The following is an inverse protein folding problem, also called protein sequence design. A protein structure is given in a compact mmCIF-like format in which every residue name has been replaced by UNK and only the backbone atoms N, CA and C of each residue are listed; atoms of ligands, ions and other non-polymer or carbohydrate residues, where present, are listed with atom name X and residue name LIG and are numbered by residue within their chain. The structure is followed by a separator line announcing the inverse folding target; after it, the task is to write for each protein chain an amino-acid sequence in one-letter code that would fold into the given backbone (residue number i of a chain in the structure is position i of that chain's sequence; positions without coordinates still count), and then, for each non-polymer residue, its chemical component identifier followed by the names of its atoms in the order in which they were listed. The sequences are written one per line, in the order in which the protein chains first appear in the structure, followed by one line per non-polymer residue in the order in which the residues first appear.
data_IF_428687918676
#
_entry.id   IF_428687918676
#
_cell.length_a   1.000
_cell.length_b   1.000
_cell.length_c   1.000
_cell.angle_alpha   90.00
_cell.angle_beta   90.00
_cell.angle_gamma   90.00
#
_symmetry.space_group_name_H-M   'P 1'
#
loop_
_entity.id
_entity.type
_entity.pdbx_description
1 polymer ?
#
# COMPACT_ATOMS: atom_id res chain seq x y z
N UNK A 1 9.20 -0.50 20.73
CA UNK A 1 9.98 -1.35 19.62
C UNK A 1 9.08 -2.02 18.66
N UNK A 2 7.93 -1.63 18.78
CA UNK A 2 7.66 -0.11 18.06
C UNK A 2 8.47 -0.27 16.69
N UNK A 3 7.63 -0.78 15.23
CA UNK A 3 6.90 -0.07 14.59
C UNK A 3 6.71 1.63 15.18
N UNK A 4 7.41 2.37 14.74
CA UNK A 4 6.88 3.75 15.34
C UNK A 4 5.73 3.96 14.11
N UNK A 5 4.46 3.42 14.98
CA UNK A 5 3.71 3.19 14.31
C UNK A 5 2.56 4.54 14.55
N UNK A 6 2.75 5.58 14.76
CA UNK A 6 2.41 6.81 14.42
C UNK A 6 1.83 7.25 13.27
N UNK A 7 2.36 6.43 12.79
CA UNK A 7 2.05 6.29 10.67
C UNK A 7 1.11 4.74 10.83
N UNK A 8 1.27 4.02 11.40
CA UNK A 8 0.12 2.82 11.43
C UNK A 8 -0.87 2.40 12.85
N UNK A 9 -1.01 3.24 13.33
CA UNK A 9 -1.29 3.63 14.91
C UNK A 9 -3.05 3.93 14.00
N UNK A 10 -2.86 4.25 13.05
CA UNK A 10 -4.29 4.81 12.32
C UNK A 10 -4.37 4.08 11.04
N UNK A 11 -3.10 3.88 9.91
CA UNK A 11 -3.72 3.29 8.89
C UNK A 11 -4.58 2.23 8.61
N UNK A 12 -4.97 1.36 9.84
CA UNK A 12 -5.78 0.49 10.24
C UNK A 12 -7.15 1.04 10.68
N UNK A 13 -7.40 2.51 10.99
CA UNK A 13 -8.50 3.08 10.81
C UNK A 13 -9.32 2.90 9.60
N UNK A 14 -8.40 2.28 8.47
CA UNK A 14 -9.09 1.82 7.08
C UNK A 14 -9.99 0.84 7.08
N UNK A 15 -10.37 0.25 7.98
CA UNK A 15 -11.54 -1.36 8.23
C UNK A 15 -12.65 -0.78 8.79
N UNK A 16 -12.84 0.66 9.10
CA UNK A 16 -13.42 0.99 9.70
C UNK A 16 -14.97 1.20 9.16
N UNK A 17 -15.64 -0.28 8.35
CA UNK A 17 -17.00 -1.07 7.81
C UNK A 17 -17.15 -1.69 8.52
N UNK A 18 -18.29 -1.81 9.34
CA UNK A 18 -18.83 -2.72 10.62
C UNK A 18 -18.03 -4.29 10.06
N UNK A 19 -17.46 -4.75 11.27
CA UNK A 19 -16.81 -5.93 11.02
C UNK A 19 -17.13 -6.76 11.70
N UNK A 20 -17.70 -8.14 11.44
CA UNK A 20 -18.07 -9.08 12.49
C UNK A 20 -16.76 -10.35 12.65
N UNK A 21 -15.88 -9.90 11.98
CA UNK A 21 -14.67 -11.05 12.15
C UNK A 21 -13.73 -10.13 11.70
N UNK A 22 -12.07 -10.65 11.90
CA UNK A 22 -10.94 -9.93 11.19
C UNK A 22 -9.54 -10.77 10.92
N UNK A 23 -9.01 -10.78 10.02
CA UNK A 23 -8.32 -12.34 9.78
C UNK A 23 -7.34 -11.80 8.95
N UNK A 24 -5.89 -12.06 9.45
CA UNK A 24 -4.63 -11.77 8.77
C UNK A 24 -4.11 -12.73 8.08
N UNK A 25 -3.89 -12.47 6.47
CA UNK A 25 -3.38 -13.54 6.12
C UNK A 25 -1.90 -13.14 5.89
N UNK A 26 -0.90 -13.99 6.37
CA UNK A 26 0.65 -13.76 5.96
C UNK A 26 1.11 -12.31 5.94
N UNK A 27 2.26 -12.88 6.91
CA UNK A 27 2.97 -11.47 7.05
C UNK A 27 2.47 -10.47 8.00
N UNK A 28 2.15 -10.98 8.88
CA UNK A 28 2.63 -9.88 9.92
C UNK A 28 4.08 -9.28 9.77
N UNK A 29 4.04 -8.20 9.04
CA UNK A 29 5.47 -7.43 8.22
C UNK A 29 6.69 -7.23 9.19
N UNK A 30 7.72 -7.62 9.46
CA UNK A 30 9.16 -8.31 9.65
C UNK A 30 9.29 -7.74 11.53
N UNK A 31 7.95 -7.19 12.37
CA UNK A 31 7.53 -7.61 13.28
C UNK A 31 6.60 -8.54 13.64
N UNK A 32 6.49 -9.68 12.93
CA UNK A 32 5.02 -10.65 13.41
C UNK A 32 5.15 -11.16 14.83
N UNK A 33 4.83 -9.70 15.56
CA UNK A 33 4.30 -9.78 16.57
C UNK A 33 3.19 -10.00 17.02
N UNK A 34 2.27 -9.85 15.81
CA UNK A 34 0.70 -9.60 16.16
C UNK A 34 0.45 -8.15 15.82
N UNK A 35 0.90 -7.14 16.30
CA UNK A 35 0.42 -6.04 16.41
C UNK A 35 -0.24 -5.00 15.60
N UNK A 36 -0.25 -5.85 14.00
CA UNK A 36 -1.50 -5.15 13.17
C UNK A 36 -2.80 -6.37 13.76
N UNK A 37 -2.95 -6.90 14.03
CA UNK A 37 -4.21 -7.67 15.07
C UNK A 37 -4.25 -6.94 16.34
N UNK A 38 -3.45 -6.62 17.43
CA UNK A 38 -3.76 -6.03 18.47
C UNK A 38 -4.28 -4.60 18.10
N UNK A 39 -3.63 -3.80 16.93
CA UNK A 39 -4.15 -2.62 16.85
C UNK A 39 -5.74 -2.53 16.32
N UNK A 40 -6.19 -3.23 15.21
CA UNK A 40 -7.28 -3.59 14.88
C UNK A 40 -8.25 -3.93 16.45
N UNK A 41 -8.00 -4.76 17.39
CA UNK A 41 -8.10 -4.74 18.69
C UNK A 41 -8.77 -3.69 19.18
N UNK A 42 -7.69 -2.86 19.26
CA UNK A 42 -8.05 -1.40 20.34
C UNK A 42 -8.91 -0.14 19.53
N UNK A 43 -9.44 -0.20 18.36
CA UNK A 43 -10.18 0.19 17.80
C UNK A 43 -11.48 -0.10 17.42
N UNK A 44 -11.74 -1.65 17.90
CA UNK A 44 -13.01 -2.53 17.88
C UNK A 44 -13.36 -2.39 19.43
N UNK A 45 -12.66 -1.52 20.77
CA UNK A 45 -13.17 -1.68 21.97
C UNK A 45 -14.29 -1.40 22.22
N UNK A 46 -15.32 -0.97 20.91
CA UNK A 46 -16.87 -0.24 21.10
C UNK A 46 -17.45 -1.21 20.64
N UNK A 47 -16.71 -2.32 19.85
CA UNK A 47 -17.58 -3.07 18.84
C UNK A 47 -16.86 -4.62 19.39
N UNK A 48 -18.22 -5.31 19.70
CA UNK A 48 -17.83 -7.04 20.09
C UNK A 48 -17.07 -7.82 19.01
N UNK A 49 -16.17 -8.01 18.87
CA UNK A 49 -15.09 -9.32 17.63
C UNK A 49 -16.06 -10.86 18.61
N UNK A 50 -17.03 -11.06 17.83
CA UNK A 50 -17.29 -12.30 18.06
C UNK A 50 -16.71 -13.30 17.85
N UNK A 51 -15.90 -13.93 16.89
CA UNK A 51 -15.42 -14.92 16.98
C UNK A 51 -13.33 -14.81 16.95
N UNK A 52 -13.46 -13.59 16.83
CA UNK A 52 -11.67 -13.91 17.04
C UNK A 52 -10.38 -13.53 16.55
N UNK A 53 -9.18 -13.44 16.34
CA UNK A 53 -8.45 -13.21 15.85
C UNK A 53 -7.66 -14.26 15.39
N UNK A 54 -7.74 -14.36 14.02
CA UNK A 54 -6.80 -15.65 13.05
C UNK A 54 -5.54 -14.93 12.29
N UNK A 55 -4.86 -15.80 11.96
CA UNK A 55 -3.23 -15.61 11.49
C UNK A 55 -2.40 -17.03 11.01
N UNK A 56 -1.85 -16.70 9.92
CA UNK A 56 -0.90 -17.55 9.80
C UNK A 56 0.66 -17.11 9.14
N UNK A 57 1.84 -17.83 10.17
CA UNK A 57 3.10 -17.24 9.85
C UNK A 57 3.71 -18.31 9.91
N UNK A 58 4.82 -18.35 8.89
CA UNK A 58 5.73 -19.22 8.32
C UNK A 58 7.27 -19.84 8.96
N UNK A 59 7.45 -17.94 9.70
CA UNK A 59 8.49 -18.36 10.54
C UNK A 59 8.10 -18.74 11.99
N UNK A 60 9.14 -19.53 12.39
CA UNK A 60 8.92 -20.13 14.40
C UNK A 60 9.14 -19.01 15.14
N UNK A 61 9.97 -18.31 15.45
CA UNK A 61 9.98 -17.04 16.46
C UNK A 61 9.07 -15.94 15.94
N UNK A 62 8.67 -15.67 15.17
CA UNK A 62 7.98 -14.64 14.67
C UNK A 62 6.42 -15.20 15.03
N UNK A 63 6.15 -16.94 14.69
CA UNK A 63 4.47 -17.38 15.28
C UNK A 63 4.60 -17.23 16.70
N UNK A 64 5.60 -17.16 17.44
CA UNK A 64 5.27 -17.78 18.93
C UNK A 64 5.30 -16.43 19.45
N UNK A 65 6.04 -15.25 19.30
CA UNK A 65 6.19 -13.73 19.41
C UNK A 65 4.66 -13.81 19.32
N UNK A 66 3.96 -13.48 17.93
CA UNK A 66 2.80 -13.13 17.71
C UNK A 66 2.03 -13.37 19.14
N UNK A 67 1.96 -15.01 19.32
CA UNK A 67 1.03 -15.59 20.33
C UNK A 67 1.27 -14.73 21.52
N UNK A 68 2.31 -14.90 22.05
CA UNK A 68 3.05 -14.26 23.36
C UNK A 68 2.26 -12.50 23.51
N UNK A 69 2.39 -12.01 22.46
CA UNK A 69 1.80 -10.66 22.41
C UNK A 69 0.05 -10.63 22.59
N UNK A 70 0.06 -11.51 21.87
CA UNK A 70 -1.65 -11.45 21.94
C UNK A 70 -1.67 -11.78 23.48
N UNK A 71 -1.25 -12.56 24.21
CA UNK A 71 -1.05 -12.86 25.73
C UNK A 71 -1.31 -12.05 26.22
N UNK A 72 -0.19 -11.01 26.11
CA UNK A 72 0.02 -10.14 26.73
C UNK A 72 -0.47 -8.45 26.91
N UNK A 73 -1.16 -8.54 25.99
CA UNK A 73 -2.92 -7.60 25.65
C UNK A 73 -3.65 -8.09 26.22
N UNK A 74 -4.21 -8.96 27.02
CA UNK A 74 -4.97 -9.83 27.60
C UNK A 74 -6.67 -10.52 26.52
N UNK A 75 -5.76 -10.45 25.50
CA UNK A 75 -6.72 -11.43 24.89
C UNK A 75 -7.15 -12.70 25.04
N UNK A 76 -8.13 -13.12 25.46
CA UNK A 76 -8.36 -15.06 25.87
C UNK A 76 -8.17 -15.86 24.75
N UNK A 77 -7.55 -16.73 25.22
CA UNK A 77 -7.36 -17.85 24.21
C UNK A 77 -8.36 -18.41 23.49
N UNK A 78 -9.56 -18.13 23.39
CA UNK A 78 -10.49 -18.86 22.81
C UNK A 78 -10.47 -17.63 21.80
N UNK A 79 -10.02 -16.36 21.51
CA UNK A 79 -10.30 -15.44 20.96
C UNK A 79 -9.29 -14.89 20.00
N UNK A 80 -8.25 -15.56 19.83
CA UNK A 80 -7.49 -15.58 18.31
C UNK A 80 -6.72 -17.10 18.21
N UNK A 81 -6.63 -17.02 17.06
CA UNK A 81 -6.23 -18.46 16.55
C UNK A 81 -4.91 -18.29 15.33
N UNK A 82 -3.54 -18.09 15.97
CA UNK A 82 -2.36 -18.02 14.75
C UNK A 82 -1.99 -19.53 14.36
N UNK A 83 -2.17 -19.99 13.46
CA UNK A 83 -1.30 -21.15 12.72
C UNK A 83 -0.01 -21.45 12.07
N UNK A 84 0.91 -21.85 12.67
CA UNK A 84 1.98 -22.12 11.63
C UNK A 84 2.26 -22.78 10.73
N UNK A 85 2.71 -22.01 9.15
CA UNK A 85 2.73 -22.34 7.88
C UNK A 85 3.04 -21.61 7.07
N UNK A 86 3.21 -22.39 5.82
CA UNK A 86 3.24 -21.27 4.47
C UNK A 86 2.02 -21.07 3.66
N UNK A 87 1.67 -19.79 4.11
CA UNK A 87 -0.18 -19.69 3.35
C UNK A 87 -0.63 -19.70 2.22
N UNK A 88 0.65 -19.79 1.39
CA UNK A 88 0.15 -20.47 -0.37
C UNK A 88 0.38 -21.45 -0.03
N UNK A 89 1.03 -22.15 0.22
CA UNK A 89 0.98 -24.24 -0.27
C UNK A 89 0.11 -24.77 1.11
N UNK A 90 0.17 -24.24 2.23
CA UNK A 90 -0.74 -25.01 3.27
C UNK A 90 -1.43 -24.48 4.07
N UNK A 91 -2.71 -23.61 3.72
CA UNK A 91 -3.49 -22.64 4.03
C UNK A 91 -4.17 -23.28 5.75
N UNK A 92 -4.02 -22.70 6.81
CA UNK A 92 -5.02 -23.59 7.75
C UNK A 92 -6.43 -23.08 8.17
N UNK A 93 -6.35 -22.36 7.81
CA UNK A 93 -7.68 -21.78 8.09
C UNK A 93 -8.87 -21.42 7.06
N UNK A 94 -8.87 -22.77 6.27
CA UNK A 94 -10.15 -22.98 5.16
C UNK A 94 -10.87 -23.12 5.84
N UNK A 95 -11.40 -23.99 7.03
CA UNK A 95 -12.62 -24.45 7.49
C UNK A 95 -13.28 -22.87 8.59
N UNK A 96 -12.49 -21.64 8.75
CA UNK A 96 -12.62 -21.04 9.52
C UNK A 96 -13.12 -19.51 8.70
N UNK A 97 -13.10 -19.90 6.92
CA UNK A 97 -13.57 -18.53 6.01
C UNK A 97 -15.17 -18.85 6.52
N UNK A 98 -15.58 -17.74 5.38
CA UNK A 98 -15.38 -16.65 5.08
C UNK A 98 -15.30 -15.18 6.76
N UNK A 99 -14.46 -14.36 6.20
CA UNK A 99 -13.96 -13.73 6.77
C UNK A 99 -14.35 -11.77 6.67
N UNK A 100 -14.74 -11.26 7.62
CA UNK A 100 -15.53 -10.19 7.01
C UNK A 100 -14.00 -9.12 7.01
N UNK A 101 -13.51 -8.77 7.46
CA UNK A 101 -12.00 -7.87 7.46
C UNK A 101 -10.81 -8.97 6.78
N UNK A 102 -9.88 -8.41 6.27
CA UNK A 102 -8.20 -8.89 6.13
C UNK A 102 -7.76 -7.58 6.04
N UNK A 103 -6.54 -7.56 7.09
CA UNK A 103 -5.48 -6.70 7.25
C UNK A 103 -4.42 -7.53 6.57
N UNK A 104 -3.50 -6.61 6.06
CA UNK A 104 -2.49 -8.04 5.54
C UNK A 104 -0.92 -6.64 5.19
N UNK A 105 0.16 -7.16 5.41
CA UNK A 105 1.80 -6.87 4.97
C UNK A 105 2.27 -7.23 4.18
N UNK A 106 1.55 -8.54 3.15
CA UNK A 106 2.52 -9.55 2.63
C UNK A 106 4.05 -9.34 2.39
N UNK A 107 4.94 -10.18 2.16
CA UNK A 107 6.26 -10.32 2.10
C UNK A 107 6.46 -9.86 0.92
N UNK A 108 6.89 -8.37 0.54
CA UNK A 108 7.19 -7.88 -1.32
C UNK A 108 8.37 -8.77 -2.16
N UNK A 109 7.27 -8.99 -2.97
CA UNK A 109 8.41 -9.62 -4.08
C UNK A 109 9.02 -10.96 -4.10
N UNK A 110 8.79 -12.08 -3.02
CA UNK A 110 9.16 -13.43 -2.93
C UNK A 110 9.02 -14.06 -3.68
N UNK A 111 9.87 -15.18 -4.04
CA UNK A 111 9.98 -16.25 -4.58
C UNK A 111 8.89 -17.44 -4.23
N UNK A 112 7.86 -18.22 -5.21
CA UNK A 112 7.51 -18.74 -4.39
C UNK A 112 6.85 -20.08 -5.75
N UNK A 113 6.55 -20.98 -5.75
CA UNK A 113 6.51 -22.41 -6.93
C UNK A 113 5.63 -21.58 -7.90
N UNK A 114 4.60 -21.37 -7.92
CA UNK A 114 3.60 -20.58 -8.74
C UNK A 114 3.57 -21.57 -10.04
N UNK A 115 3.59 -21.65 -11.15
CA UNK A 115 3.77 -22.54 -12.41
C UNK A 115 4.39 -24.04 -12.00
N UNK A 116 5.62 -24.02 -11.44
CA UNK A 116 5.71 -25.31 -11.27
C UNK A 116 4.85 -26.11 -10.56
N UNK A 117 4.00 -25.59 -9.68
CA UNK A 117 3.02 -26.53 -9.38
C UNK A 117 1.68 -26.32 -10.38
N UNK A 118 1.78 -27.85 -11.29
CA UNK A 118 0.11 -27.14 -11.93
C UNK A 118 -0.96 -27.73 -11.26
N UNK A 119 -1.48 -28.00 -10.28
CA UNK A 119 -2.46 -28.17 -9.37
C UNK A 119 -2.88 -26.56 -9.03
N UNK A 120 -2.03 -25.62 -8.95
CA UNK A 120 -2.67 -24.15 -8.23
C UNK A 120 -3.57 -23.66 -9.67
N UNK A 121 -3.30 -24.11 -10.90
CA UNK A 121 -3.96 -23.07 -11.83
C UNK A 121 -5.48 -23.64 -11.43
N UNK A 122 -5.78 -24.94 -11.19
CA UNK A 122 -7.01 -25.16 -10.71
C UNK A 122 -7.25 -25.00 -9.15
N UNK A 123 -6.96 -24.63 -8.62
CA UNK A 123 -7.08 -24.19 -7.04
C UNK A 123 -8.12 -22.94 -7.00
N UNK A 124 -8.83 -23.28 -6.37
CA UNK A 124 -10.27 -22.04 -6.44
C UNK A 124 -9.58 -20.68 -6.11
N UNK A 125 -8.66 -21.02 -5.35
CA UNK A 125 -7.96 -19.27 -5.21
C UNK A 125 -7.67 -18.86 -6.45
N UNK A 126 -6.77 -18.98 -7.79
CA UNK A 126 -6.24 -18.69 -8.71
C UNK A 126 -7.06 -19.10 -9.78
N UNK A 127 -7.69 -20.01 -9.61
CA UNK A 127 -8.50 -20.67 -11.41
C UNK A 127 -9.13 -19.42 -11.75
N UNK A 128 -10.10 -18.62 -10.83
CA UNK A 128 -10.83 -17.38 -11.86
C UNK A 128 -10.03 -16.69 -12.54
N UNK A 129 -8.71 -16.57 -11.80
CA UNK A 129 -7.90 -15.54 -12.82
C UNK A 129 -7.40 -15.73 -14.12
N UNK A 130 -7.54 -17.15 -14.46
CA UNK A 130 -6.99 -18.24 -15.59
C UNK A 130 -5.37 -18.02 -15.44
N UNK A 131 -4.07 -17.57 -14.62
CA UNK A 131 -3.52 -17.61 -14.55
C UNK A 131 -2.49 -17.41 -13.17
N UNK A 132 -1.49 -17.68 -13.15
CA UNK A 132 -0.95 -17.54 -11.82
C UNK A 132 0.16 -16.60 -11.77
N UNK A 133 0.31 -15.87 -10.85
CA UNK A 133 1.43 -15.05 -10.69
C UNK A 133 2.71 -15.39 -10.60
N UNK A 134 3.95 -14.46 -11.19
CA UNK A 134 5.36 -15.19 -11.51
C UNK A 134 5.84 -15.61 -10.75
N UNK A 135 6.41 -16.67 -10.68
CA UNK A 135 7.50 -17.30 -10.05
C UNK A 135 8.10 -16.39 -8.89
N UNK A 136 9.02 -15.16 -9.61
CA UNK A 136 9.41 -14.28 -8.54
C UNK A 136 9.29 -12.98 -8.03
N UNK A 137 7.33 -13.14 -7.97
CA UNK A 137 6.79 -12.61 -7.44
C UNK A 137 5.55 -13.04 -6.47
N UNK A 138 5.38 -13.21 -5.54
CA UNK A 138 3.97 -14.13 -4.86
C UNK A 138 3.28 -12.84 -4.73
N UNK A 139 3.12 -11.48 -4.85
CA UNK A 139 2.44 -10.58 -4.08
C UNK A 139 0.81 -10.62 -4.47
N UNK A 140 0.67 -10.65 -5.95
CA UNK A 140 -0.81 -11.22 -6.26
C UNK A 140 -0.91 -12.23 -6.40
N UNK A 141 -0.45 -14.17 -5.83
CA UNK A 141 -0.89 -14.65 -5.14
C UNK A 141 -0.96 -14.78 -3.59
N UNK A 142 -0.65 -13.50 -2.92
CA UNK A 142 -1.22 -13.31 -1.49
C UNK A 142 -2.38 -12.78 -1.81
N UNK A 143 -2.70 -11.78 -2.69
CA UNK A 143 -3.99 -10.71 -3.01
C UNK A 143 -4.84 -11.77 -3.37
N UNK A 144 -4.76 -12.52 -4.02
CA UNK A 144 -6.39 -13.26 -4.65
C UNK A 144 -6.16 -14.82 -3.69
N UNK A 145 -5.54 -14.92 -2.97
CA UNK A 145 -5.63 -16.03 -1.22
C UNK A 145 -6.63 -15.02 -0.39
N UNK A 146 -6.12 -13.52 -0.15
CA UNK A 146 -7.37 -12.46 0.98
C UNK A 146 -8.38 -12.36 -0.12
N UNK A 147 -8.82 -12.23 -1.42
CA UNK A 147 -9.72 -12.15 -2.16
C UNK A 147 -10.68 -12.79 -1.80
N UNK A 148 -10.05 -14.85 -1.64
CA UNK A 148 -10.60 -15.80 -1.36
C UNK A 148 -10.93 -16.21 -0.33
N UNK A 149 -10.85 -15.57 0.94
CA UNK A 149 -11.06 -16.07 1.87
C UNK A 149 -12.01 -14.42 2.84
N UNK A 150 -11.87 -13.69 1.69
CA UNK A 150 -12.97 -12.64 2.11
C UNK A 150 -14.26 -12.84 2.09
N UNK A 151 -14.97 -12.40 3.02
CA UNK A 151 -16.51 -12.73 2.94
C UNK A 151 -17.91 -12.03 1.71
N UNK A 152 -18.25 -11.94 1.24
CA UNK A 152 -19.13 -11.24 0.18
C UNK A 152 -19.35 -10.33 1.19
N UNK A 153 -19.75 -9.62 2.10
CA UNK A 153 -19.63 -8.46 2.56
C UNK A 153 -18.73 -8.10 3.16
N UNK A 154 -17.42 -8.49 3.34
CA UNK A 154 -15.80 -8.00 3.64
C UNK A 154 -15.27 -7.44 3.06
N UNK A 155 -14.14 -6.84 3.29
CA UNK A 155 -13.18 -6.06 3.07
C UNK A 155 -11.69 -6.35 3.45
N UNK A 156 -10.72 -5.97 2.11
CA UNK A 156 -9.67 -5.93 2.97
C UNK A 156 -8.21 -4.78 2.17
N UNK A 157 -7.65 -4.60 3.49
CA UNK A 157 -6.27 -3.46 3.50
C UNK A 157 -5.23 -4.00 3.41
N UNK A 158 -4.75 -4.17 2.49
CA UNK A 158 -3.04 -4.93 1.90
C UNK A 158 -2.23 -3.85 1.39
N UNK A 159 -1.06 -4.02 1.98
CA UNK A 159 0.21 -2.91 2.27
C UNK A 159 0.64 -3.88 0.98
N UNK A 160 0.49 -2.90 -0.29
CA UNK A 160 1.63 -3.80 -1.47
C UNK A 160 2.58 -2.79 -1.91
N UNK A 161 3.82 -3.44 -2.84
CA UNK A 161 5.07 -2.46 -3.48
C UNK A 161 3.93 -2.12 -4.69
N UNK A 162 3.86 -0.36 -4.81
CA UNK A 162 4.01 -0.34 -6.16
C UNK A 162 3.92 -0.49 -7.21
N UNK A 163 5.04 -1.31 -7.61
CA UNK A 163 4.65 -1.88 -8.90
C UNK A 163 3.83 -2.83 -9.16
N UNK A 164 3.49 -3.62 -8.51
CA UNK A 164 2.38 -4.44 -8.56
C UNK A 164 1.14 -3.73 -9.20
N UNK A 165 1.12 -2.34 -9.31
CA UNK A 165 0.16 -1.31 -10.34
C UNK A 165 0.14 -1.48 -11.12
N UNK A 166 1.20 -1.32 -11.83
CA UNK A 166 1.40 -1.07 -13.42
C UNK A 166 2.11 -2.25 -14.23
N UNK A 167 2.75 -3.29 -13.61
CA UNK A 167 3.33 -4.03 -14.02
C UNK A 167 2.87 -5.14 -15.12
N UNK A 168 3.12 -5.17 -16.49
CA UNK A 168 2.77 -6.11 -17.50
C UNK A 168 2.30 -7.86 -17.38
N UNK A 169 1.73 -8.42 -18.31
CA UNK A 169 2.04 -9.96 -18.86
C UNK A 169 0.86 -10.75 -17.70
N UNK A 170 1.28 -11.30 -16.95
CA UNK A 170 0.32 -12.16 -15.57
C UNK A 170 -0.51 -11.20 -14.94
N UNK A 171 0.77 -10.05 -14.42
CA UNK A 171 0.16 -9.29 -13.29
C UNK A 171 -1.06 -8.43 -13.81
N UNK A 172 -0.68 -7.96 -14.87
CA UNK A 172 -1.81 -7.63 -15.41
C UNK A 172 -3.06 -8.18 -15.70
N UNK A 173 -3.37 -9.36 -16.21
CA UNK A 173 -4.43 -10.21 -16.10
C UNK A 173 -5.09 -10.58 -15.09
N UNK A 174 -4.07 -10.70 -13.99
CA UNK A 174 -4.50 -10.66 -12.60
C UNK A 174 -5.25 -9.22 -12.27
N UNK A 175 -4.88 -8.34 -12.19
CA UNK A 175 -5.82 -7.18 -11.73
C UNK A 175 -6.79 -6.82 -12.87
N UNK A 176 -6.81 -7.36 -14.35
CA UNK A 176 -7.71 -7.16 -15.08
C UNK A 176 -9.33 -7.75 -14.00
N UNK A 177 -8.81 -9.17 -13.80
CA UNK A 177 -9.65 -10.03 -13.55
C UNK A 177 -10.41 -9.21 -11.72
N UNK A 178 -9.34 -8.60 -11.13
CA UNK A 178 -9.83 -7.60 -9.68
C UNK A 178 -11.04 -6.51 -10.25
N UNK A 179 -10.19 -6.23 -11.31
CA UNK A 179 -11.38 -5.02 -11.80
C UNK A 179 -12.58 -5.24 -12.42
N UNK A 180 -12.11 -5.93 -13.84
CA UNK A 180 -13.49 -6.34 -14.16
C UNK A 180 -14.69 -6.93 -13.38
N UNK A 181 -14.03 -7.48 -12.14
CA UNK A 181 -15.24 -8.16 -10.96
C UNK A 181 -15.37 -7.40 -10.09
N UNK A 182 -15.07 -6.10 -9.70
CA UNK A 182 -15.37 -4.96 -9.34
C UNK A 182 -14.78 -5.00 -8.02
N UNK A 183 -13.61 -5.79 -7.71
CA UNK A 183 -12.73 -5.74 -6.23
C UNK A 183 -12.59 -4.89 -5.59
N UNK A 184 -12.00 -4.07 -6.67
CA UNK A 184 -11.00 -3.34 -6.21
C UNK A 184 -11.91 -1.74 -5.71
N UNK A 185 -11.76 -1.19 -4.34
CA UNK A 185 -12.40 -0.40 -3.92
C UNK A 185 -11.72 0.87 -4.06
N UNK A 186 -10.16 0.95 -2.93
CA UNK A 186 -9.61 2.08 -3.40
C UNK A 186 -8.14 1.70 -3.74
N UNK A 187 -7.47 2.39 -3.80
CA UNK A 187 -5.59 2.56 -3.53
C UNK A 187 -5.10 3.98 -3.43
N UNK A 188 -4.64 3.67 -2.06
CA UNK A 188 -4.13 4.67 -1.92
C UNK A 188 -2.58 4.49 -1.63
N UNK A 189 -1.90 5.61 -2.22
CA UNK A 189 -0.70 5.74 -1.96
C UNK A 189 -0.21 6.69 -0.71
N UNK A 190 0.90 6.06 -0.38
CA UNK A 190 1.30 6.32 0.98
C UNK A 190 2.39 6.94 1.00
N UNK A 191 3.38 8.13 2.39
CA UNK A 191 4.73 8.44 2.08
C UNK A 191 6.08 7.73 1.87
N UNK A 192 6.85 8.52 1.30
CA UNK A 192 8.28 7.78 1.23
C UNK A 192 8.33 7.27 2.59
N UNK A 193 9.55 6.50 2.84
CA UNK A 193 10.58 6.12 3.93
C UNK A 193 9.47 6.33 5.17
N UNK A 194 8.11 5.77 5.01
CA UNK A 194 7.42 5.53 6.68
C UNK A 194 7.77 3.74 6.93
N UNK A 195 7.92 3.15 6.52
CA UNK A 195 8.47 1.73 7.03
C UNK A 195 10.07 0.98 7.18
N UNK A 196 10.25 0.97 7.97
CA UNK A 196 11.70 0.72 8.90
C UNK A 196 12.66 -0.10 7.98
N UNK A 197 13.29 -0.03 7.40
CA UNK A 197 14.34 -0.69 6.79
C UNK A 197 14.12 -0.84 5.08
N UNK A 198 13.23 0.74 4.61
CA UNK A 198 13.12 0.71 3.54
C UNK A 198 12.59 1.99 3.09
N UNK A 199 12.81 2.69 1.98
CA UNK A 199 13.32 4.21 1.85
C UNK A 199 11.88 4.30 0.47
N UNK A 200 11.14 3.34 0.17
CA UNK A 200 10.39 2.86 -0.85
C UNK A 200 9.03 3.73 -0.40
N UNK A 201 8.41 4.14 -1.44
CA UNK A 201 6.79 4.42 -1.21
C UNK A 201 6.12 2.83 -1.04
N UNK A 202 5.39 3.19 -0.32
CA UNK A 202 4.24 1.87 -0.13
C UNK A 202 2.60 2.35 -0.61
N UNK A 203 1.73 1.55 -1.23
CA UNK A 203 0.33 1.78 -1.55
C UNK A 203 -0.41 0.79 -0.82
N UNK A 204 -1.50 1.41 -0.32
CA UNK A 204 -2.66 0.03 0.36
C UNK A 204 -3.81 0.00 -1.24
N UNK A 205 -4.01 -1.47 -1.21
CA UNK A 205 -4.73 -2.25 -1.97
C UNK A 205 -6.22 -1.93 -1.26
N UNK A 206 -7.00 -1.63 -1.54
CA UNK A 206 -8.31 -1.71 -0.95
C UNK A 206 -9.44 -2.81 -1.88
N UNK A 207 -9.54 -3.93 -0.97
CA UNK A 207 -10.48 -4.91 -1.82
C UNK A 207 -11.83 -5.05 -1.16
N UNK A 208 -12.92 -4.85 -1.74
CA UNK A 208 -14.09 -5.13 -1.03
C UNK A 208 -15.14 -5.92 -1.83
N UNK A 209 -15.64 -7.00 -1.75
CA UNK A 209 -16.94 -7.92 -2.13
C UNK A 209 -18.71 -7.13 -2.41
N UNK A 210 -18.60 -6.42 -1.69
CA UNK A 210 -19.93 -5.55 -1.48
C UNK A 210 -20.09 -4.57 -1.96
N UNK A 211 -19.63 -3.79 -3.14
CA UNK A 211 -19.15 -2.60 -3.83
C UNK A 211 -20.75 -2.45 -4.80
N UNK A 212 -21.74 -1.10 -3.94
CA UNK A 212 -22.43 -0.82 -4.91
C UNK A 212 -22.17 -0.10 -6.20
N UNK A 213 -21.23 0.79 -6.51
CA UNK A 213 -20.76 1.19 -7.65
C UNK A 213 -19.02 0.36 -8.40
N UNK A 214 -18.70 0.75 -9.63
CA UNK A 214 -18.05 0.00 -10.29
C UNK A 214 -16.88 1.11 -10.00
N UNK A 215 -16.88 2.38 -9.60
CA UNK A 215 -15.83 2.99 -9.61
C UNK A 215 -14.77 2.52 -8.31
N UNK A 216 -13.31 3.13 -8.80
CA UNK A 216 -12.56 3.16 -7.75
C UNK A 216 -11.87 4.73 -7.27
N UNK A 217 -11.93 4.75 -6.48
CA UNK A 217 -11.36 5.80 -5.45
C UNK A 217 -9.55 5.53 -5.60
N UNK A 218 -8.91 6.90 -6.17
CA UNK A 218 -7.76 7.29 -5.64
C UNK A 218 -7.20 8.08 -4.69
N UNK A 219 -6.25 7.84 -3.84
CA UNK A 219 -5.82 8.74 -3.44
C UNK A 219 -3.98 8.93 -3.06
N UNK A 220 -3.74 10.10 -3.47
CA UNK A 220 -2.21 10.46 -3.25
C UNK A 220 -2.22 11.09 -1.70
N UNK A 221 -1.62 10.43 -0.59
CA UNK A 221 -1.26 10.75 0.29
C UNK A 221 0.43 10.90 0.80
N UNK A 222 0.98 11.00 -0.56
CA UNK A 222 2.44 10.90 -0.53
C UNK A 222 3.21 12.08 0.19
N UNK A 223 2.29 13.50 0.26
CA UNK A 223 2.72 14.36 0.98
C UNK A 223 2.00 14.74 2.70
N UNK A 224 1.14 13.79 2.72
CA UNK A 224 0.81 13.54 4.35
C UNK A 224 1.54 12.49 5.17
N UNK A 225 2.91 13.31 6.04
CA UNK A 225 3.86 13.24 6.92
C UNK A 225 3.98 14.52 7.40
N UNK A 226 4.79 14.14 8.29
CA UNK A 226 5.35 14.69 9.30
C UNK A 226 7.31 14.05 9.19
N UNK A 227 7.76 15.00 8.82
CA UNK A 227 9.17 14.73 8.88
C UNK A 227 9.46 14.15 9.91
N UNK A 228 10.55 13.01 10.52
CA UNK A 228 11.03 12.66 11.57
C UNK A 228 12.29 12.05 10.85
N UNK A 229 13.61 11.98 12.10
CA UNK A 229 15.06 11.48 11.72
C UNK A 229 15.22 10.83 10.71
N UNK A 230 14.58 9.54 11.39
CA UNK A 230 14.87 8.22 10.60
C UNK A 230 13.70 7.84 9.51
N UNK A 231 12.69 8.25 9.83
CA UNK A 231 11.30 7.46 9.16
C UNK A 231 10.29 8.54 9.11
N UNK A 232 9.14 8.61 7.76
CA UNK A 232 8.48 9.36 8.14
C UNK A 232 7.15 9.24 9.08
N UNK A 233 6.81 9.83 9.26
CA UNK A 233 5.34 9.57 10.57
C UNK A 233 4.19 10.06 9.96
N UNK A 234 3.01 9.35 9.79
CA UNK A 234 1.88 10.24 9.68
C UNK A 234 1.13 10.44 11.42
N UNK A 235 0.99 11.79 10.94
CA UNK A 235 0.10 12.40 12.35
C UNK A 235 -1.39 11.55 12.16
N UNK A 236 -2.04 11.47 13.46
CA UNK A 236 -3.66 11.78 13.24
C UNK A 236 -4.79 12.36 12.81
N UNK A 237 -4.14 13.43 12.66
CA UNK A 237 -4.70 14.73 11.31
C UNK A 237 -4.78 13.74 9.73
N UNK A 238 -3.33 14.10 9.86
CA UNK A 238 -3.06 13.07 8.19
C UNK A 238 -3.64 11.97 7.89
N UNK A 239 -4.00 11.36 9.14
CA UNK A 239 -4.79 9.63 8.98
C UNK A 239 -6.10 9.91 8.98
N UNK A 240 -6.94 10.62 9.61
CA UNK A 240 -8.46 11.30 9.33
C UNK A 240 -8.21 12.04 8.59
N UNK A 241 -7.66 12.55 7.82
CA UNK A 241 -8.14 13.56 6.49
C UNK A 241 -8.31 12.35 5.54
N UNK A 242 -7.18 11.18 5.25
CA UNK A 242 -7.16 10.13 4.32
C UNK A 242 -8.57 8.73 4.75
N UNK A 243 -8.86 8.94 5.68
CA UNK A 243 -10.20 8.36 5.82
C UNK A 243 -11.38 9.21 5.56
N UNK A 244 -11.44 10.23 6.28
CA UNK A 244 -12.69 11.05 5.30
C UNK A 244 -12.92 11.16 4.00
N UNK A 245 -11.87 10.94 3.40
CA UNK A 245 -11.92 11.03 1.82
C UNK A 245 -12.39 9.66 1.44
N UNK A 246 -12.31 8.46 2.51
CA UNK A 246 -12.78 7.03 2.21
C UNK A 246 -13.85 7.12 1.72
N UNK A 247 -14.70 7.47 3.38
CA UNK A 247 -15.95 7.80 3.45
C UNK A 247 -16.68 8.60 2.61
N UNK A 248 -16.27 9.98 2.38
CA UNK A 248 -17.27 10.30 1.33
C UNK A 248 -16.84 10.00 0.00
N UNK A 249 -16.01 9.55 -0.39
CA UNK A 249 -15.58 9.14 -1.79
C UNK A 249 -15.83 10.51 -2.84
N UNK A 250 -15.25 11.78 -2.50
CA UNK A 250 -15.50 12.71 -3.15
C UNK A 250 -14.30 12.64 -4.14
N UNK A 251 -13.87 13.88 -5.07
CA UNK A 251 -13.37 14.43 -5.77
C UNK A 251 -12.22 15.87 -5.02
N UNK A 252 -11.11 15.53 -4.93
CA UNK A 252 -10.40 16.66 -4.23
C UNK A 252 -8.82 17.00 -5.06
N UNK A 253 -9.24 17.62 -5.99
CA UNK A 253 -8.09 18.39 -6.31
C UNK A 253 -6.84 17.79 -6.06
N UNK A 254 -5.88 16.99 -6.71
CA UNK A 254 -4.03 17.13 -6.18
C UNK A 254 -4.47 15.34 -5.15
N UNK A 255 -5.61 15.38 -4.51
CA UNK A 255 -5.54 14.32 -3.36
C UNK A 255 -6.17 13.08 -3.53
N UNK A 256 -7.31 13.32 -4.19
CA UNK A 256 -8.50 12.17 -4.37
C UNK A 256 -9.04 12.36 -5.32
N UNK A 257 -9.14 10.99 -6.08
CA UNK A 257 -10.03 11.18 -7.63
C UNK A 257 -10.67 9.71 -7.54
N UNK A 258 -12.38 10.27 -7.78
CA UNK A 258 -13.11 8.12 -8.11
C UNK A 258 -12.87 8.33 -9.62
N UNK A 259 -12.37 7.52 -10.15
CA UNK A 259 -12.27 7.29 -11.41
C UNK A 259 -13.10 5.73 -12.05
N UNK A 260 -14.30 6.41 -13.23
CA UNK A 260 -14.74 5.04 -13.51
C UNK A 260 -14.45 4.23 -14.21
N UNK A 261 -14.89 2.51 -13.87
CA UNK A 261 -13.99 1.68 -14.76
C UNK A 261 -13.68 1.66 -16.43
N UNK A 262 -14.23 2.57 -16.90
CA UNK A 262 -14.21 2.54 -18.58
C UNK A 262 -12.58 3.08 -18.78
N UNK A 263 -12.04 4.69 -17.45
CA UNK A 263 -10.94 5.23 -17.78
C UNK A 263 -10.08 4.30 -16.93
N UNK A 264 -10.09 3.51 -16.36
CA UNK A 264 -9.11 2.54 -16.08
C UNK A 264 -8.91 1.03 -16.66
N UNK A 265 -9.91 0.51 -17.57
CA UNK A 265 -10.25 -0.29 -19.24
C UNK A 265 -8.96 0.78 -20.11
N UNK A 266 -9.25 1.94 -20.47
CA UNK A 266 -8.46 2.45 -21.12
C UNK A 266 -7.06 3.23 -21.03
N UNK A 267 -7.17 2.71 -19.67
CA UNK A 267 -5.43 2.83 -18.86
C UNK A 267 -5.04 1.37 -19.23
N UNK A 268 -5.40 0.21 -19.73
CA UNK A 268 -4.49 -0.66 -19.48
C UNK A 268 -4.65 -1.34 -18.11
N UNK A 269 -5.56 -0.92 -17.37
CA UNK A 269 -5.65 -1.64 -16.37
C UNK A 269 -4.63 -1.53 -14.98
N UNK A 270 -4.40 -0.11 -15.82
CA UNK A 270 -3.20 0.44 -15.17
C UNK A 270 -3.86 1.21 -13.56
N UNK A 271 -3.28 0.77 -12.31
CA UNK A 271 -3.49 1.27 -11.07
C UNK A 271 -2.97 2.20 -9.87
N UNK A 272 -2.08 2.89 -10.89
CA UNK A 272 -0.87 3.98 -10.00
C UNK A 272 -1.47 5.17 -10.19
N UNK A 273 -1.73 5.35 -9.08
CA UNK A 273 -2.47 7.21 -8.74
C UNK A 273 -2.23 8.17 -9.46
N UNK A 274 -0.59 8.07 -9.78
CA UNK A 274 0.03 8.63 -10.59
C UNK A 274 -0.76 9.30 -11.77
N UNK A 275 -1.28 7.97 -12.29
CA UNK A 275 -2.28 8.57 -13.92
C UNK A 275 -3.19 9.01 -14.03
N UNK A 276 -3.71 9.25 -12.81
CA UNK A 276 -5.12 9.73 -12.59
C UNK A 276 -5.42 10.94 -12.23
N UNK A 277 -3.86 11.07 -11.11
CA UNK A 277 -3.95 12.39 -9.87
C UNK A 277 -3.08 13.03 -10.39
N UNK A 278 -3.47 14.59 -10.87
CA UNK A 278 -2.06 15.57 -11.28
C UNK A 278 -1.22 15.89 -9.82
N UNK A 279 -0.18 15.60 -10.10
CA UNK A 279 0.24 16.44 -8.70
C UNK A 279 0.55 18.26 -8.71
N UNK A 280 0.40 19.06 -7.13
CA UNK A 280 0.18 19.92 -7.10
C UNK A 280 1.47 20.59 -7.99
N UNK A 281 1.55 21.54 -8.66
CA UNK A 281 3.04 22.19 -9.28
C UNK A 281 3.09 23.63 -8.16
N UNK A 282 4.17 23.03 -6.83
CA UNK A 282 4.69 24.35 -6.33
C UNK A 282 5.93 24.43 -6.58
N UNK A 283 5.71 24.87 -7.79
CA UNK A 283 7.27 25.62 -8.26
C UNK A 283 7.38 26.86 -8.14
N UNK A 284 7.50 27.93 -7.85
CA UNK A 284 7.88 29.18 -7.93
C UNK A 284 7.50 29.38 -9.50
N UNK A 285 6.30 30.33 -9.83
CA UNK A 285 6.36 31.11 -11.17
C UNK A 285 7.71 31.76 -11.32
N UNK A 286 8.70 31.34 -11.87
CA UNK A 286 9.40 31.95 -12.44
C UNK A 286 9.44 33.18 -13.32
N UNK A 287 9.35 34.17 -13.17
CA UNK A 287 9.13 35.53 -13.96
C UNK A 287 10.36 34.81 -15.14
N UNK A 288 10.40 34.57 -16.21
CA UNK A 288 11.46 34.15 -17.60
C UNK A 288 11.40 36.13 -17.70
N UNK A 289 10.59 37.19 -17.74
CA UNK A 289 11.41 38.20 -17.71
C UNK A 289 12.69 38.78 -17.25
N UNK A 290 12.46 38.18 -15.79
CA UNK A 290 13.60 38.32 -14.39
C UNK A 290 14.57 37.81 -14.86
N UNK A 291 14.35 36.45 -14.95
CA UNK A 291 15.12 35.27 -15.52
C UNK A 291 16.15 35.57 -16.25
N UNK A 292 15.91 36.35 -17.82
CA UNK A 292 16.83 36.60 -18.96
C UNK A 292 17.13 37.73 -18.65
N UNK A 293 17.06 38.65 -17.67
CA UNK A 293 17.56 39.75 -17.64
C UNK A 293 18.55 39.72 -16.55
N UNK A 294 18.58 38.81 -15.38
CA UNK A 294 19.66 38.44 -14.87
C UNK A 294 20.92 37.32 -15.80
N UNK A 295 20.35 36.79 -16.57
CA UNK A 295 21.18 35.78 -17.42
C UNK A 295 22.33 36.81 -18.47
N UNK A 296 21.26 38.10 -19.28
CA UNK A 296 22.06 39.18 -19.39
C UNK A 296 22.78 39.87 -18.63
N UNK A 297 22.76 40.33 -17.01
CA UNK A 297 23.83 40.88 -16.37
C UNK A 297 24.81 40.12 -16.26
N UNK A 298 24.66 38.81 -15.76
CA UNK A 298 25.77 37.76 -15.67
C UNK A 298 26.92 37.52 -17.02
N UNK A 299 26.13 37.32 -18.17
CA UNK A 299 26.95 36.95 -19.53
C UNK A 299 27.83 38.65 -19.70
N UNK A 300 26.72 39.68 -19.33
CA UNK A 300 27.90 40.95 -19.10
C UNK A 300 29.52 41.24 -18.56
N UNK A 301 28.87 40.66 -17.40
CA UNK A 301 29.99 40.57 -16.12
C UNK A 301 31.08 39.78 -16.22
N UNK A 302 30.72 38.46 -17.17
CA UNK A 302 31.59 37.14 -17.75
C UNK A 302 32.56 38.11 -18.60
N UNK A 303 31.76 38.91 -19.45
CA UNK A 303 32.90 39.87 -20.93
C UNK A 303 33.42 40.44 -20.10
N UNK A 304 33.19 41.06 -19.14
CA UNK A 304 34.17 42.16 -18.17
C UNK A 304 35.48 41.36 -17.97
N UNK A 305 35.34 40.44 -16.98
CA UNK A 305 36.04 39.99 -15.91
C UNK A 305 37.07 38.86 -17.49
N UNK A 306 36.53 38.73 -18.79
CA UNK A 306 37.49 38.11 -19.68
C UNK A 306 38.07 39.49 -20.08
N UNK A 307 38.02 40.12 -20.53
CA UNK A 307 38.74 41.72 -20.92
C UNK A 307 39.77 41.96 -19.59
N UNK A 308 39.39 41.78 -18.50
CA UNK A 308 40.58 42.25 -17.95
C UNK A 308 41.64 41.20 -17.47
N UNK A 309 41.02 40.14 -17.54
CA UNK A 309 41.92 38.95 -17.85
C UNK A 309 42.94 39.16 -18.78
N UNK A 310 42.60 39.43 -19.78
CA UNK A 310 43.14 39.37 -21.40
C UNK A 310 43.95 40.54 -21.48
N UNK A 311 43.93 41.58 -20.53
CA UNK A 311 44.61 42.94 -20.19
C UNK A 311 45.86 42.18 -19.45
N UNK A 312 45.74 41.22 -17.89
CA UNK A 312 46.90 40.98 -17.56
C UNK A 312 47.50 40.25 -18.61
N UNK A 313 46.60 39.15 -18.93
CA UNK A 313 47.43 38.19 -19.66
C UNK A 313 49.08 39.26 -20.77
N UNK A 314 48.16 40.25 -21.19
CA UNK A 314 48.91 40.92 -22.32
C UNK A 314 50.06 41.77 -21.86
N UNK A 315 50.08 42.46 -20.39
CA UNK A 315 51.11 42.62 -19.97
C UNK A 315 52.11 41.70 -19.15
N UNK A 316 51.50 40.67 -19.31
CA UNK A 316 52.69 39.59 -18.73
C UNK A 316 53.44 38.93 -19.99
N UNK A 317 53.00 39.00 -20.67
CA UNK A 317 53.71 38.76 -22.36
C UNK A 317 54.37 39.58 -22.98
N UNK A 318 54.99 40.88 -22.43
CA UNK A 318 55.62 42.05 -22.69
C UNK A 318 57.46 41.44 -21.76
#
# INVERSE_FOLDING_TARGET
MEIDAIGSEKSLSFCCLKIDNVFCVSCLTREGSGSLLLQAQKQFTEHVIEDGFYGQEINMTTYNLARMNMFLHNINYDKFNIQRGDTLLDPKHGNDKPFDAIVSNPPYSINWIGKDDPTLINDDRYAPAGVLAPKSKADFAFIMHILSYLSAQGRAAIVVFPGILYRGGAEQKIRQYLVDNNFVEAIIQLPNNLFFGTSIATCILVLAKNKTNTDTLFIDASAEFKKATNNNILTEENIDKILESIDKKENKDYFAQVVPYQTIVDSDYNLSVSTYLEKEDTREEIDIDVLNNEIKETVLKIDQLRLEIDKIVLDLSK
#
